data_IF_874721358075
#
_entry.id   IF_874721358075
#
_cell.length_a   1.000
_cell.length_b   1.000
_cell.length_c   1.000
_cell.angle_alpha   90.00
_cell.angle_beta   90.00
_cell.angle_gamma   90.00
#
_symmetry.space_group_name_H-M   'P 1'
#
loop_
_entity.id
_entity.type
_entity.pdbx_description
1 polymer ?
#
# COMPACT_ATOMS: atom_id res chain seq x y z
N UNK A 1 -38.36 7.19 -23.67
CA UNK A 1 -38.34 6.06 -23.14
C UNK A 1 -36.71 6.73 -22.24
N UNK A 2 -36.91 6.92 -21.33
CA UNK A 2 -36.12 7.69 -20.56
C UNK A 2 -35.08 6.68 -19.85
N UNK A 3 -34.09 6.30 -20.31
CA UNK A 3 -32.99 5.47 -19.65
C UNK A 3 -32.30 6.42 -18.81
N UNK A 4 -32.60 6.76 -17.65
CA UNK A 4 -31.70 7.10 -16.53
C UNK A 4 -30.60 6.79 -16.01
N UNK A 5 -29.55 6.64 -16.78
CA UNK A 5 -28.75 6.28 -16.32
C UNK A 5 -28.20 6.59 -15.00
N UNK A 6 -28.55 6.02 -13.55
CA UNK A 6 -28.20 6.09 -12.15
C UNK A 6 -26.81 5.64 -11.93
N UNK A 7 -25.79 6.29 -12.94
CA UNK A 7 -24.28 6.42 -12.01
C UNK A 7 -24.22 6.23 -10.99
N UNK A 8 -23.46 4.66 -9.99
CA UNK A 8 -23.75 4.87 -8.98
C UNK A 8 -22.83 5.86 -8.45
N UNK A 9 -22.49 6.85 -7.35
CA UNK A 9 -21.82 7.61 -6.82
C UNK A 9 -20.49 6.62 -7.10
N UNK A 10 -19.54 6.52 -7.65
CA UNK A 10 -18.29 5.92 -7.47
C UNK A 10 -17.76 6.86 -6.04
N UNK A 11 -17.50 6.14 -5.02
CA UNK A 11 -16.52 6.42 -3.51
C UNK A 11 -15.31 6.93 -3.71
N UNK A 12 -14.58 7.96 -3.09
CA UNK A 12 -13.54 8.30 -3.52
C UNK A 12 -12.45 7.60 -3.65
N UNK A 13 -12.06 6.89 -5.02
CA UNK A 13 -10.93 6.04 -5.01
C UNK A 13 -9.75 6.39 -4.16
N UNK A 14 -9.39 5.61 -2.83
CA UNK A 14 -8.16 5.78 -2.34
C UNK A 14 -7.07 5.36 -3.00
N UNK A 15 -5.81 6.42 -2.98
CA UNK A 15 -4.73 6.57 -3.32
C UNK A 15 -3.91 5.44 -2.40
N UNK A 16 -3.74 4.16 -2.74
CA UNK A 16 -3.32 3.11 -1.64
C UNK A 16 -2.02 2.66 -2.13
N UNK A 17 -0.79 2.90 -1.25
CA UNK A 17 0.67 2.11 -1.47
C UNK A 17 0.74 0.78 -0.54
N UNK A 18 1.33 0.08 -1.48
CA UNK A 18 1.39 -1.11 -0.76
C UNK A 18 2.74 -1.33 0.13
N UNK A 19 2.37 -1.63 1.25
CA UNK A 19 3.60 -1.83 2.65
C UNK A 19 3.46 -3.81 2.73
N UNK A 20 4.62 -3.98 2.70
CA UNK A 20 4.82 -5.69 3.18
C UNK A 20 5.57 -5.43 4.77
N UNK A 21 4.66 -6.11 5.30
CA UNK A 21 5.20 -6.47 6.65
C UNK A 21 6.80 -7.36 6.87
N UNK A 22 7.88 -7.46 7.79
CA UNK A 22 9.02 -7.96 7.51
C UNK A 22 8.80 -9.34 6.93
N UNK A 23 8.34 -10.21 7.62
CA UNK A 23 7.58 -11.20 7.35
C UNK A 23 7.48 -11.74 6.24
N UNK A 24 6.06 -11.09 5.70
CA UNK A 24 6.03 -10.85 4.23
C UNK A 24 6.85 -10.45 2.95
N UNK A 25 7.73 -9.36 2.93
CA UNK A 25 8.51 -9.12 2.18
C UNK A 25 9.82 -10.26 2.28
N UNK A 26 10.15 -10.80 3.09
CA UNK A 26 11.29 -11.66 3.23
C UNK A 26 10.50 -13.32 2.35
N UNK A 27 9.45 -13.48 2.61
CA UNK A 27 8.75 -14.07 1.97
C UNK A 27 8.59 -13.96 0.51
N UNK A 28 8.20 -12.92 -0.05
CA UNK A 28 8.47 -12.48 -1.08
C UNK A 28 9.52 -12.17 -1.85
N UNK A 29 10.65 -12.08 -0.72
CA UNK A 29 12.27 -11.74 -1.92
C UNK A 29 12.72 -13.11 -1.95
N UNK A 30 12.15 -14.38 -1.11
CA UNK A 30 12.31 -16.12 -1.36
C UNK A 30 11.62 -16.12 -2.53
N UNK A 31 10.38 -15.94 -2.80
CA UNK A 31 9.45 -16.54 -4.15
C UNK A 31 10.04 -15.86 -5.62
N UNK A 32 9.93 -14.47 -5.42
CA UNK A 32 10.12 -13.43 -6.53
C UNK A 32 10.95 -12.27 -6.22
N UNK A 33 12.23 -12.39 -6.74
CA UNK A 33 13.46 -11.66 -6.51
C UNK A 33 13.45 -10.26 -7.10
N UNK A 34 12.84 -10.75 -8.30
CA UNK A 34 12.10 -9.56 -9.40
C UNK A 34 11.58 -8.33 -8.76
N UNK A 35 10.38 -9.31 -8.42
CA UNK A 35 9.57 -8.48 -7.67
C UNK A 35 9.66 -7.57 -6.46
N UNK A 36 10.07 -8.15 -5.84
CA UNK A 36 10.92 -7.75 -4.44
C UNK A 36 12.16 -6.56 -4.54
N UNK A 37 13.03 -6.26 -5.74
CA UNK A 37 13.57 -5.57 -6.14
C UNK A 37 13.32 -4.04 -6.17
N UNK A 38 11.92 -3.69 -6.47
CA UNK A 38 11.11 -2.68 -6.24
C UNK A 38 10.61 -2.07 -5.42
N UNK A 39 10.67 -3.03 -3.96
CA UNK A 39 10.59 -2.77 -2.76
C UNK A 39 11.67 -2.57 -1.61
N UNK A 40 13.12 -2.34 -2.11
CA UNK A 40 14.10 -1.65 -1.49
C UNK A 40 15.18 -3.12 -0.73
N UNK A 41 16.31 -2.80 -0.46
CA UNK A 41 16.94 -3.36 -0.08
C UNK A 41 16.73 -4.34 1.15
N UNK A 42 15.91 -3.62 2.23
CA UNK A 42 15.62 -4.04 3.14
C UNK A 42 14.08 -3.84 4.02
N UNK A 43 13.64 -4.23 4.73
CA UNK A 43 12.54 -3.78 5.39
C UNK A 43 12.77 -2.57 5.90
N UNK A 44 13.74 -1.65 6.46
CA UNK A 44 13.76 -0.17 6.36
C UNK A 44 14.11 0.45 5.40
N UNK A 45 14.19 -0.21 4.48
CA UNK A 45 14.37 0.77 2.95
C UNK A 45 12.77 1.17 2.44
N UNK A 46 12.78 -0.12 2.31
CA UNK A 46 11.20 -0.25 1.86
C UNK A 46 10.30 0.96 2.75
N UNK A 47 10.37 0.42 4.20
CA UNK A 47 9.01 1.61 4.82
C UNK A 47 9.14 3.00 4.40
N UNK A 48 10.79 2.82 4.78
CA UNK A 48 11.49 4.74 3.96
C UNK A 48 10.53 5.21 2.52
N UNK A 49 11.03 4.06 1.83
CA UNK A 49 10.56 4.62 0.38
C UNK A 49 8.38 4.95 0.20
N UNK A 50 8.16 3.74 1.09
CA UNK A 50 6.49 3.81 1.35
C UNK A 50 6.31 4.91 2.07
N UNK A 51 7.02 5.83 2.73
CA UNK A 51 6.54 7.26 3.83
C UNK A 51 6.68 8.41 2.77
N UNK A 52 8.12 8.49 1.61
CA UNK A 52 8.37 9.17 1.16
C UNK A 52 7.25 9.14 -0.51
N UNK A 53 7.40 7.97 -0.61
CA UNK A 53 6.12 7.86 -1.91
C UNK A 53 4.59 8.94 -1.27
N UNK A 54 4.16 8.14 -0.28
CA UNK A 54 3.10 9.14 0.05
C UNK A 54 3.38 10.53 0.70
N UNK A 55 3.96 10.73 0.99
CA UNK A 55 4.66 11.97 0.98
C UNK A 55 4.90 13.32 -0.11
N UNK A 56 5.16 12.53 -1.26
CA UNK A 56 5.41 13.10 -2.74
C UNK A 56 3.96 13.07 -3.29
N UNK A 57 3.07 11.85 -2.61
CA UNK A 57 1.34 12.02 -3.23
C UNK A 57 0.89 13.27 -2.51
N UNK A 58 1.03 12.98 -1.27
CA UNK A 58 0.30 14.40 -0.58
C UNK A 58 0.87 15.39 -1.15
N UNK A 59 1.99 15.99 -1.24
CA UNK A 59 2.50 17.21 -1.99
C UNK A 59 1.54 17.64 -3.01
N UNK A 60 1.81 16.60 -3.94
CA UNK A 60 0.95 16.46 -5.11
C UNK A 60 -0.73 16.94 -5.13
N UNK A 61 -1.46 16.68 -3.69
CA UNK A 61 -2.65 17.01 -3.55
C UNK A 61 -3.39 15.68 -3.92
N UNK A 62 -2.84 14.42 -4.07
CA UNK A 62 -3.44 13.16 -4.49
C UNK A 62 -4.45 13.09 -2.56
N UNK A 63 -5.59 12.88 -2.95
CA UNK A 63 -6.56 12.91 -1.87
C UNK A 63 -6.81 11.47 -1.46
N UNK A 64 -7.37 10.90 -0.05
CA UNK A 64 -7.34 9.78 0.42
C UNK A 64 -6.09 8.85 0.12
N UNK A 65 -5.24 9.11 0.57
CA UNK A 65 -4.07 8.37 0.51
C UNK A 65 -4.14 7.11 1.85
N UNK A 66 -3.70 6.03 1.74
CA UNK A 66 -3.93 5.13 2.15
C UNK A 66 -2.94 3.92 2.29
N UNK A 67 -2.48 2.63 3.39
CA UNK A 67 -1.38 2.29 3.35
C UNK A 67 -2.02 1.37 3.33
N UNK A 68 -1.69 -0.18 2.53
CA UNK A 68 -2.29 -1.11 2.38
C UNK A 68 -1.09 -1.80 3.01
N UNK A 69 -1.75 -3.15 4.19
CA UNK A 69 -0.45 -4.16 4.18
C UNK A 69 -1.10 -5.51 3.33
N UNK A 70 0.12 -5.70 2.44
CA UNK A 70 0.11 -6.45 1.61
C UNK A 70 0.56 -8.04 1.64
N UNK A 71 -0.03 -9.27 1.90
CA UNK A 71 0.14 -10.26 1.91
C UNK A 71 1.05 -10.69 0.76
N UNK A 72 1.85 -12.20 0.91
CA UNK A 72 2.07 -12.76 -0.18
C UNK A 72 1.07 -13.63 -0.39
N UNK A 73 0.13 -13.90 0.16
CA UNK A 73 -1.01 -14.95 0.00
C UNK A 73 -1.89 -14.52 -0.57
N UNK A 74 -2.20 -12.73 -0.26
CA UNK A 74 -2.98 -12.38 -0.80
C UNK A 74 -2.61 -11.73 -2.15
N UNK A 75 -1.26 -11.57 -2.74
CA UNK A 75 -1.09 -10.72 -3.74
C UNK A 75 -1.32 -12.59 -4.94
N UNK A 76 -0.76 -13.42 -4.67
CA UNK A 76 -1.57 -14.40 -5.19
C UNK A 76 -2.46 -15.13 -5.43
N UNK A 77 -3.19 -15.05 -4.46
CA UNK A 77 -4.58 -15.15 -5.26
C UNK A 77 -5.55 -14.29 -5.80
N UNK A 78 -4.94 -13.14 -5.67
CA UNK A 78 -5.37 -12.07 -6.97
C UNK A 78 -4.82 -12.35 -7.94
N UNK A 79 -3.41 -12.38 -8.37
CA UNK A 79 -2.94 -12.92 -9.44
C UNK A 79 -3.71 -14.37 -10.21
N UNK A 80 -4.20 -15.05 -9.64
CA UNK A 80 -4.40 -17.00 -9.96
C UNK A 80 -5.95 -16.11 -10.12
N UNK A 81 -6.67 -15.06 -9.68
CA UNK A 81 -8.09 -14.57 -10.22
C UNK A 81 -8.27 -14.04 -11.25
N UNK A 82 -6.81 -13.12 -11.25
CA UNK A 82 -6.94 -12.15 -12.89
C UNK A 82 -5.87 -12.64 -13.75
N UNK A 83 -5.64 -14.11 -14.03
CA UNK A 83 -4.85 -15.29 -15.12
C UNK A 83 -3.68 -14.25 -15.14
N UNK A 84 -3.09 -13.96 -13.95
CA UNK A 84 -2.05 -12.86 -13.95
C UNK A 84 -0.70 -13.50 -13.25
N UNK A 85 0.21 -12.52 -12.82
CA UNK A 85 1.71 -13.12 -12.52
C UNK A 85 2.00 -11.70 -11.06
N UNK A 86 2.11 -12.70 -10.20
CA UNK A 86 2.35 -11.81 -8.80
C UNK A 86 3.50 -10.76 -9.26
N UNK A 87 4.68 -10.88 -10.03
CA UNK A 87 6.01 -10.85 -10.83
C UNK A 87 5.89 -9.49 -11.34
N UNK A 88 4.17 -9.35 -11.71
CA UNK A 88 3.87 -7.79 -12.97
C UNK A 88 3.25 -7.07 -12.14
N UNK A 89 3.66 -5.70 -12.33
CA UNK A 89 3.53 -4.35 -12.06
C UNK A 89 1.77 -4.39 -11.55
N UNK A 90 1.29 -4.60 -12.56
CA UNK A 90 -0.37 -4.36 -13.02
C UNK A 90 -0.91 -5.19 -11.52
N UNK A 91 -0.08 -6.30 -11.51
CA UNK A 91 -1.34 -7.34 -10.66
C UNK A 91 -0.74 -6.82 -9.31
N UNK A 92 0.45 -6.23 -9.33
CA UNK A 92 0.57 -5.17 -7.41
C UNK A 92 -0.58 -3.97 -7.62
N UNK A 93 -0.37 -3.30 -8.61
CA UNK A 93 -1.29 -2.36 -8.33
C UNK A 93 -3.22 -2.47 -8.50
N UNK A 94 -3.05 -3.56 -9.13
CA UNK A 94 -4.46 -4.43 -9.11
C UNK A 94 -4.80 -4.88 -7.50
N UNK A 95 -3.95 -5.29 -6.89
CA UNK A 95 -3.73 -5.49 -5.18
C UNK A 95 -3.88 -4.60 -4.02
N UNK A 96 -3.14 -3.45 -4.79
CA UNK A 96 -3.43 -2.59 -4.16
C UNK A 96 -4.60 -1.15 -4.04
N UNK A 97 -5.62 -1.42 -5.26
CA UNK A 97 -7.07 -1.31 -5.12
C UNK A 97 -7.73 -2.07 -4.37
N UNK A 98 -7.41 -3.22 -4.82
CA UNK A 98 -8.30 -4.39 -3.98
C UNK A 98 -8.31 -4.02 -2.11
N UNK A 99 -7.10 -4.61 -1.95
CA UNK A 99 -6.50 -3.62 -0.48
C UNK A 99 -7.17 -2.27 -0.03
N UNK A 100 -7.88 -1.60 -1.05
CA UNK A 100 -8.23 -0.24 -0.73
C UNK A 100 -9.94 -0.32 -0.52
N UNK A 101 -10.52 -1.35 -1.52
CA UNK A 101 -11.89 -1.57 -1.51
C UNK A 101 -12.28 -2.77 -0.32
N UNK A 102 -11.39 -3.67 -0.11
CA UNK A 102 -11.92 -4.18 1.19
C UNK A 102 -11.84 -3.73 2.59
N UNK A 103 -10.74 -2.33 2.81
CA UNK A 103 -10.76 -1.96 3.84
C UNK A 103 -9.52 -2.16 4.80
N UNK A 104 -8.65 -3.29 4.02
CA UNK A 104 -7.28 -3.74 4.32
C UNK A 104 -5.67 -2.48 4.55
N UNK A 105 -6.34 -1.38 4.83
CA UNK A 105 -5.61 -0.46 4.55
C UNK A 105 -6.07 0.73 6.06
N UNK A 106 -4.68 1.30 6.44
CA UNK A 106 -4.54 2.27 7.38
C UNK A 106 -4.40 3.86 6.45
N UNK A 107 -5.68 4.45 6.94
CA UNK A 107 -5.47 6.09 6.53
C UNK A 107 -4.17 6.65 6.78
N UNK A 108 -3.64 7.45 5.57
CA UNK A 108 -2.57 8.63 5.61
C UNK A 108 -2.87 9.56 5.50
N UNK A 109 -2.31 10.60 6.52
CA UNK A 109 -1.07 10.28 7.46
C UNK A 109 -2.19 9.90 8.36
N UNK A 110 -2.00 9.09 9.69
CA UNK A 110 -2.23 8.45 11.03
C UNK A 110 -1.99 9.89 11.79
N UNK A 111 -2.64 9.76 12.80
CA UNK A 111 -2.34 11.00 13.83
C UNK A 111 -1.05 10.91 14.52
N UNK A 112 -0.70 12.23 14.41
CA UNK A 112 0.85 12.69 14.92
C UNK A 112 1.32 11.89 16.27
N UNK A 113 -0.29 11.77 17.57
CA UNK A 113 0.71 10.51 18.59
C UNK A 113 -0.40 9.02 18.29
N UNK A 114 -1.11 8.99 17.20
CA UNK A 114 -1.52 7.53 17.22
C UNK A 114 -0.51 6.54 16.97
N UNK A 115 -0.56 5.51 17.01
CA UNK A 115 0.20 4.16 16.30
C UNK A 115 0.64 4.76 15.16
N UNK A 116 2.34 4.07 14.58
CA UNK A 116 2.34 4.02 13.06
C UNK A 116 1.78 2.99 12.37
N UNK A 117 1.75 3.52 11.13
CA UNK A 117 1.16 2.78 9.86
C UNK A 117 2.04 1.73 9.85
N UNK A 118 3.29 1.48 9.67
CA UNK A 118 4.45 0.38 9.80
C UNK A 118 3.67 -1.06 10.57
N UNK A 119 2.83 -0.49 11.59
CA UNK A 119 2.61 -1.50 12.84
C UNK A 119 3.83 -1.53 14.15
N UNK A 120 4.37 -0.24 14.26
CA UNK A 120 5.32 -0.21 15.37
C UNK A 120 4.23 0.54 16.21
N UNK A 121 4.23 -0.13 17.56
CA UNK A 121 3.80 0.51 18.61
C UNK A 121 3.79 1.91 19.31
N UNK A 122 5.09 2.46 18.30
CA UNK A 122 5.48 4.10 18.61
C UNK A 122 4.69 4.66 17.95
N UNK A 123 5.07 6.15 18.31
CA UNK A 123 3.91 7.15 18.16
C UNK A 123 4.46 7.77 16.36
N UNK A 124 3.32 7.79 15.70
CA UNK A 124 3.09 8.16 14.07
C UNK A 124 4.87 9.47 14.03
N UNK A 125 4.70 10.28 14.78
CA UNK A 125 5.64 11.32 14.68
C UNK A 125 7.27 11.25 14.87
N UNK A 126 7.39 9.72 15.69
CA UNK A 126 8.54 9.95 16.40
C UNK A 126 8.86 8.26 15.80
N UNK A 127 8.26 7.77 14.70
CA UNK A 127 8.48 6.60 13.72
C UNK A 127 8.34 7.04 12.25
N UNK A 128 7.71 6.60 11.39
CA UNK A 128 7.51 7.12 9.76
C UNK A 128 7.71 8.50 9.45
N UNK A 129 6.47 8.95 10.52
CA UNK A 129 6.47 10.54 10.44
C UNK A 129 7.31 11.27 10.94
N UNK A 130 8.53 10.31 11.17
CA UNK A 130 10.10 11.25 11.88
C UNK A 130 10.45 12.47 10.44
N UNK A 131 11.03 13.54 10.63
CA UNK A 131 11.96 13.99 9.88
C UNK A 131 13.20 13.54 9.91
N UNK A 132 13.49 12.40 11.15
CA UNK A 132 14.97 11.86 11.01
C UNK A 132 14.55 10.01 9.85
N UNK A 133 13.53 10.28 9.73
CA UNK A 133 12.92 8.97 9.48
C UNK A 133 13.10 8.56 7.72
N UNK A 134 13.21 9.99 7.63
CA UNK A 134 13.54 10.33 5.58
C UNK A 134 14.55 10.05 5.19
#
# INVERSE_FOLDING_TARGET
MDRTDRTAPVAPRRACVLFWPPEELARLRSRSPEAAGEYGADHADHTRRVERTLGELSERGVPHLAVGRATVAGLQALAERIDGSADTSDTRSAYADELARTGHTTDWPPPRNGPCWCGSTRKYKKCCGSPSSA
#
